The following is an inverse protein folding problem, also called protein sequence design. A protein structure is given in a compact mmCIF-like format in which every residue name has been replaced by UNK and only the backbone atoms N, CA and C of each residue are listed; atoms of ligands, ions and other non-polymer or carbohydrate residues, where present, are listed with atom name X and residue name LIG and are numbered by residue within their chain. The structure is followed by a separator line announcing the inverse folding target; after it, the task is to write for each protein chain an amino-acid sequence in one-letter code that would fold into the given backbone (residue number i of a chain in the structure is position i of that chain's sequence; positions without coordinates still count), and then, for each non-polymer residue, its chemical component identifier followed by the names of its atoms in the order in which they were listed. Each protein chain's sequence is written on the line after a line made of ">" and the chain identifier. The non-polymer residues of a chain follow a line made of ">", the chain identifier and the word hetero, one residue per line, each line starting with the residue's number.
data_IF_939347231899
#
_entry.id   IF_939347231899
#
_cell.length_a   1.000
_cell.length_b   1.000
_cell.length_c   1.000
_cell.angle_alpha   90.00
_cell.angle_beta   90.00
_cell.angle_gamma   90.00
#
_symmetry.space_group_name_H-M   'P 1'
#
loop_
_entity.id
_entity.type
_entity.pdbx_description
1 polymer ?
#
# COMPACT_ATOMS: atom_id res chain seq x y z
N UNK A 1 -26.76 -9.03 8.53
CA UNK A 1 -25.85 -10.56 8.57
C UNK A 1 -24.52 -10.58 7.10
N UNK A 2 -24.85 -10.57 6.29
CA UNK A 2 -23.75 -10.17 5.21
C UNK A 2 -22.76 -9.46 5.43
N UNK A 3 -23.29 -8.38 5.80
CA UNK A 3 -22.15 -6.55 6.02
C UNK A 3 -21.30 -7.19 6.62
N UNK A 4 -21.56 -7.87 8.46
CA UNK A 4 -20.90 -7.91 9.32
C UNK A 4 -19.48 -8.86 9.28
N UNK A 5 -20.41 -9.75 8.43
CA UNK A 5 -19.39 -10.88 8.37
C UNK A 5 -17.86 -10.72 7.05
N UNK A 6 -18.53 -9.54 6.03
CA UNK A 6 -17.56 -8.89 5.30
C UNK A 6 -16.58 -8.47 5.83
N UNK A 7 -17.37 -7.34 6.71
CA UNK A 7 -16.34 -6.06 7.11
C UNK A 7 -14.93 -7.38 8.31
N UNK A 8 -15.49 -8.04 9.04
CA UNK A 8 -14.80 -9.01 9.65
C UNK A 8 -13.88 -9.65 8.95
N UNK A 9 -13.83 -10.00 7.63
CA UNK A 9 -12.74 -10.46 6.87
C UNK A 9 -11.88 -9.33 6.58
N UNK A 10 -12.27 -8.27 5.91
CA UNK A 10 -11.57 -6.87 5.73
C UNK A 10 -10.48 -7.07 6.76
N UNK A 11 -11.19 -6.79 8.27
CA UNK A 11 -10.20 -6.82 8.87
C UNK A 11 -9.45 -7.98 9.74
N UNK A 12 -9.43 -8.69 9.34
CA UNK A 12 -8.56 -9.93 9.15
C UNK A 12 -7.65 -10.15 8.11
N UNK A 13 -8.02 -9.60 7.14
CA UNK A 13 -6.99 -9.61 6.45
C UNK A 13 -5.83 -8.58 6.57
N UNK A 14 -6.65 -7.38 6.63
CA UNK A 14 -5.04 -6.40 7.22
C UNK A 14 -4.81 -7.08 8.05
N UNK A 15 -4.35 -7.78 9.51
CA UNK A 15 -3.91 -7.78 10.01
C UNK A 15 -3.00 -8.97 9.57
N UNK A 16 -2.91 -9.10 8.34
CA UNK A 16 -1.75 -10.03 7.64
C UNK A 16 -0.60 -9.40 6.87
N UNK A 17 -1.33 -7.86 6.89
CA UNK A 17 -0.44 -6.55 6.01
C UNK A 17 0.74 -6.38 6.83
N UNK A 18 1.57 -5.70 6.42
CA UNK A 18 3.27 -5.18 7.21
C UNK A 18 2.73 -3.75 7.99
N UNK A 19 1.83 -3.18 7.31
CA UNK A 19 1.54 -2.48 7.81
C UNK A 19 0.67 -2.17 9.62
N UNK A 20 0.04 -3.44 9.58
CA UNK A 20 -1.07 -3.71 11.03
C UNK A 20 0.15 -4.92 11.93
N UNK A 21 1.66 -4.99 11.57
CA UNK A 21 2.02 -5.86 12.20
C UNK A 21 2.03 -5.90 13.85
N UNK A 22 1.68 -6.24 14.88
CA UNK A 22 1.99 -6.16 15.88
C UNK A 22 0.69 -5.35 16.39
N UNK A 23 -0.46 -4.81 15.47
CA UNK A 23 -1.80 -4.09 15.96
C UNK A 23 -2.61 -5.46 16.08
N UNK A 24 -3.84 -4.64 17.22
CA UNK A 24 -4.69 -5.90 17.88
C UNK A 24 -5.85 -5.60 16.98
N UNK A 25 -6.62 -6.86 17.12
CA UNK A 25 -7.77 -7.34 15.96
C UNK A 25 -8.50 -6.28 16.00
N UNK A 26 -8.25 -5.94 17.46
CA UNK A 26 -9.47 -5.06 18.33
C UNK A 26 -9.08 -3.43 17.93
N UNK A 27 -8.25 -3.10 17.78
CA UNK A 27 -7.43 -1.94 17.42
C UNK A 27 -7.66 -2.02 15.64
N UNK A 28 -7.73 -2.73 15.04
CA UNK A 28 -8.09 -2.64 13.68
C UNK A 28 -9.41 -2.22 13.11
N UNK A 29 -10.49 -3.35 14.36
CA UNK A 29 -11.33 -2.93 13.84
C UNK A 29 -12.48 -1.34 13.77
N UNK A 30 -11.51 -0.76 15.17
CA UNK A 30 -11.97 0.72 15.04
C UNK A 30 -11.64 1.27 13.92
N UNK A 31 -10.66 1.10 12.73
CA UNK A 31 -11.10 1.74 10.88
C UNK A 31 -11.79 1.17 10.36
N UNK A 32 -12.48 0.52 10.26
CA UNK A 32 -13.82 -0.08 9.73
C UNK A 32 -13.49 0.92 8.89
N UNK A 33 -14.84 1.89 9.56
CA UNK A 33 -15.46 3.03 8.71
C UNK A 33 -14.67 3.23 7.54
N UNK A 34 -13.48 3.41 7.48
CA UNK A 34 -12.61 3.62 6.46
C UNK A 34 -11.87 3.14 5.49
N UNK A 35 -12.16 1.73 5.90
CA UNK A 35 -12.03 0.51 4.68
C UNK A 35 -12.95 0.54 3.53
N UNK A 36 -12.24 -0.03 2.35
CA UNK A 36 -13.09 -0.82 1.48
C UNK A 36 -11.98 -1.75 0.66
N UNK A 37 -13.56 -2.60 -0.04
CA UNK A 37 -12.06 -3.67 -1.00
C UNK A 37 -12.66 -3.08 -2.41
N UNK A 38 -11.46 -3.02 -3.31
CA UNK A 38 -11.66 -2.79 -4.45
C UNK A 38 -11.28 -3.99 -5.42
N UNK A 39 -11.56 -4.53 -6.17
CA UNK A 39 -11.50 -5.36 -7.10
C UNK A 39 -10.84 -4.69 -8.66
N UNK A 40 -9.70 -5.28 -8.96
CA UNK A 40 -9.20 -4.70 -10.34
C UNK A 40 -9.07 -6.25 -11.22
N UNK A 41 -9.75 -5.68 -12.23
CA UNK A 41 -9.63 -6.58 -13.75
C UNK A 41 -8.28 -6.72 -14.42
N UNK A 42 -7.62 -7.89 -14.71
CA UNK A 42 -6.14 -7.84 -15.48
C UNK A 42 -6.21 -6.98 -16.15
N UNK A 43 -4.81 -6.43 -15.91
CA UNK A 43 -4.20 -5.02 -16.66
C UNK A 43 -4.89 -3.86 -16.29
N UNK A 44 -5.85 -3.70 -15.30
CA UNK A 44 -6.12 -2.51 -14.64
C UNK A 44 -5.35 -1.58 -13.58
N UNK A 45 -5.05 -0.23 -14.03
CA UNK A 45 -4.52 0.49 -13.21
C UNK A 45 -4.96 0.76 -12.26
N UNK A 46 -4.24 0.58 -10.76
CA UNK A 46 -4.56 0.98 -9.63
C UNK A 46 -4.11 2.80 -9.17
N UNK A 47 -2.80 2.66 -9.02
CA UNK A 47 -2.41 3.85 -9.28
C UNK A 47 -1.49 4.57 -10.90
N UNK A 48 -1.58 5.55 -10.94
CA UNK A 48 -1.07 6.24 -12.21
C UNK A 48 0.15 7.11 -11.62
N UNK A 49 1.48 6.93 -11.93
CA UNK A 49 2.41 8.03 -11.70
C UNK A 49 2.27 9.77 -12.02
N UNK A 50 2.41 10.66 -11.12
CA UNK A 50 2.05 11.90 -11.05
C UNK A 50 1.13 12.18 -11.08
N UNK A 51 -0.08 11.88 -10.59
CA UNK A 51 -1.44 11.49 -9.98
C UNK A 51 -1.36 11.62 -8.55
N UNK A 52 -2.49 12.44 -7.78
CA UNK A 52 -2.87 12.92 -6.89
C UNK A 52 -3.06 11.48 -5.92
N UNK A 53 -2.83 11.63 -4.91
CA UNK A 53 -3.21 10.12 -4.02
C UNK A 53 -3.72 10.38 -2.62
N UNK A 54 -4.95 10.18 -2.67
CA UNK A 54 -5.57 10.30 -1.13
C UNK A 54 -6.13 9.38 -0.07
N UNK A 55 -5.24 8.07 -0.89
CA UNK A 55 -5.90 6.56 -0.52
C UNK A 55 -4.67 5.83 -0.12
N UNK A 56 -4.41 4.60 0.35
CA UNK A 56 -3.12 3.51 0.26
C UNK A 56 -4.17 2.71 0.37
N UNK A 57 -3.23 1.42 -0.35
CA UNK A 57 -3.57 0.27 -0.16
C UNK A 57 -3.30 -0.84 0.30
N UNK A 58 -3.60 -2.59 0.70
CA UNK A 58 -3.15 -3.31 1.03
C UNK A 58 -3.56 -4.17 -0.07
N UNK A 59 -2.51 -4.94 -0.55
CA UNK A 59 -2.57 -6.36 -1.28
C UNK A 59 -3.52 -7.78 -0.97
N UNK A 60 -4.70 -8.02 -1.14
CA UNK A 60 -5.92 -9.00 -0.47
C UNK A 60 -5.72 -10.19 -1.47
N UNK A 61 -5.23 -10.11 -2.71
CA UNK A 61 -5.58 -11.31 -3.90
C UNK A 61 -4.98 -10.80 -5.18
N UNK A 62 -4.52 -11.57 -5.80
CA UNK A 62 -3.87 -11.25 -7.24
C UNK A 62 -2.58 -10.75 -7.55
N UNK A 63 -1.86 -10.86 -8.72
CA UNK A 63 -0.65 -9.95 -8.92
C UNK A 63 -0.57 -8.70 -9.19
N UNK A 64 0.07 -8.52 -8.55
CA UNK A 64 0.34 -6.68 -9.05
C UNK A 64 1.93 -6.44 -8.81
N UNK A 65 2.03 -5.34 -10.10
CA UNK A 65 3.17 -4.96 -10.17
C UNK A 65 3.67 -3.30 -10.15
N UNK A 66 4.57 -2.89 -10.13
CA UNK A 66 5.09 -1.56 -9.83
C UNK A 66 6.32 -1.08 -11.08
N UNK A 67 5.51 -0.34 -11.60
CA UNK A 67 6.77 -0.02 -12.75
C UNK A 67 7.39 1.52 -12.24
N UNK A 68 7.98 2.08 -13.01
CA UNK A 68 8.51 3.43 -12.82
C UNK A 68 8.60 3.83 -14.52
N UNK A 69 8.82 5.21 -14.55
CA UNK A 69 8.96 5.58 -15.66
C UNK A 69 10.80 5.94 -15.85
N UNK A 70 11.12 5.77 -17.27
CA UNK A 70 12.50 6.26 -16.93
C UNK A 70 12.89 7.99 -17.74
N UNK A 71 13.31 8.48 -16.85
CA UNK A 71 13.27 9.95 -17.77
C UNK A 71 13.93 10.38 -18.80
N UNK A 72 13.07 11.34 -19.69
CA UNK A 72 13.57 11.34 -20.98
C UNK A 72 13.84 9.93 -22.16
N UNK A 73 13.04 9.06 -21.59
CA UNK A 73 12.23 7.55 -22.08
C UNK A 73 10.96 7.66 -22.10
N UNK A 74 10.06 7.20 -23.21
CA UNK A 74 9.23 6.19 -23.59
C UNK A 74 8.72 4.93 -23.42
N UNK A 75 9.09 4.36 -21.90
CA UNK A 75 9.19 3.19 -21.50
C UNK A 75 9.39 3.11 -19.80
N UNK A 76 8.64 2.31 -19.24
CA UNK A 76 8.88 1.62 -18.21
C UNK A 76 9.74 0.98 -17.72
N UNK A 77 10.14 0.90 -16.37
CA UNK A 77 10.71 -0.07 -16.13
C UNK A 77 10.17 -1.11 -14.95
N UNK A 78 10.21 -2.28 -15.02
CA UNK A 78 9.34 -3.27 -13.96
C UNK A 78 10.33 -3.04 -12.68
N UNK A 79 9.56 -2.82 -11.57
CA UNK A 79 10.52 -2.32 -10.62
C UNK A 79 10.28 -3.50 -9.53
N UNK A 80 9.20 -4.43 -9.18
CA UNK A 80 9.03 -5.28 -8.42
C UNK A 80 7.01 -6.10 -8.79
N UNK A 81 7.27 -6.90 -8.24
CA UNK A 81 6.29 -7.62 -7.60
C UNK A 81 5.94 -7.74 -6.49
N UNK A 82 4.20 -6.75 -6.21
CA UNK A 82 3.86 -6.90 -4.86
C UNK A 82 2.91 -8.63 -4.24
N UNK A 83 3.32 -8.46 -3.09
CA UNK A 83 2.78 -9.89 -2.15
C UNK A 83 1.62 -9.65 -1.44
N UNK A 84 1.13 -10.60 -1.26
CA UNK A 84 -0.49 -10.53 -0.16
C UNK A 84 0.09 -9.62 1.07
N UNK A 85 -0.78 -8.96 1.63
CA UNK A 85 -0.07 -8.01 2.62
C UNK A 85 0.77 -6.66 2.53
N UNK A 86 1.09 -6.45 1.39
CA UNK A 86 2.15 -5.39 0.90
C UNK A 86 1.48 -4.09 0.73
N UNK A 87 1.54 -2.95 1.37
CA UNK A 87 1.16 -1.60 1.10
C UNK A 87 1.56 -0.86 -0.25
N UNK A 88 0.86 -0.51 -0.54
CA UNK A 88 0.86 0.49 -1.88
C UNK A 88 0.33 1.97 -1.71
N UNK A 89 1.38 2.66 -2.32
CA UNK A 89 0.54 4.47 -1.96
C UNK A 89 0.61 4.91 -0.48
N UNK A 90 1.63 3.91 0.25
CA UNK A 90 1.57 4.79 1.49
C UNK A 90 2.48 6.16 1.61
N UNK A 91 3.09 6.25 0.65
CA UNK A 91 3.96 7.87 0.96
C UNK A 91 2.66 9.01 0.47
N UNK A 92 1.40 8.61 0.38
CA UNK A 92 0.07 9.39 0.23
C UNK A 92 -0.44 9.87 1.75
N UNK A 93 0.33 9.00 2.90
CA UNK A 93 0.19 9.14 4.07
C UNK A 93 0.85 10.05 4.69
N UNK A 94 2.16 10.49 4.40
CA UNK A 94 3.25 10.43 4.91
C UNK A 94 3.36 12.12 4.04
N UNK A 95 2.84 12.67 2.95
CA UNK A 95 3.42 13.32 2.25
C UNK A 95 1.59 14.12 0.92
N UNK A 96 1.51 15.15 1.13
CA UNK A 96 0.35 15.36 -0.05
C UNK A 96 0.75 15.58 -1.41
N UNK A 97 1.79 14.27 -1.44
CA UNK A 97 2.25 14.14 -2.83
C UNK A 97 1.49 13.82 -4.05
N UNK A 98 2.45 13.00 -5.60
CA UNK A 98 1.93 12.56 -6.27
C UNK A 98 2.13 10.93 -6.25
N UNK A 99 1.79 10.38 -6.84
CA UNK A 99 2.55 8.71 -6.73
C UNK A 99 3.51 8.89 -7.79
N UNK A 100 4.66 7.86 -7.05
CA UNK A 100 6.28 7.98 -7.71
C UNK A 100 6.17 6.67 -8.77
N UNK A 101 5.06 6.02 -8.91
CA UNK A 101 5.15 5.10 -9.77
C UNK A 101 3.49 4.59 -10.16
N UNK A 102 3.65 3.88 -11.41
CA UNK A 102 2.18 2.71 -11.89
C UNK A 102 2.50 1.94 -11.06
N UNK A 103 1.09 1.64 -10.88
CA UNK A 103 0.67 0.05 -10.17
C UNK A 103 -0.50 -0.46 -11.35
N UNK A 104 -0.07 -1.78 -11.56
CA UNK A 104 -0.79 -2.38 -12.30
C UNK A 104 -1.42 -3.67 -11.74
N UNK A 105 -2.94 -4.02 -12.03
CA UNK A 105 -2.88 -5.48 -11.62
C UNK A 105 -2.65 -6.59 -12.93
N UNK A 106 -1.81 -7.41 -12.76
CA UNK A 106 -1.00 -8.43 -14.42
C UNK A 106 -2.23 -9.40 -14.14
N UNK A 107 -3.17 -10.21 -12.97
CA UNK A 107 -4.05 -10.60 -13.06
C UNK A 107 -5.30 -10.24 -12.38
N UNK A 108 -6.94 -10.54 -12.35
CA UNK A 108 -7.47 -10.21 -11.04
C UNK A 108 -7.34 -10.56 -9.85
N UNK A 109 -7.25 -8.95 -9.30
CA UNK A 109 -7.21 -8.92 -7.83
C UNK A 109 -8.21 -8.18 -7.03
N UNK A 110 -7.73 -8.07 -5.86
CA UNK A 110 -8.32 -7.29 -5.00
C UNK A 110 -7.11 -6.49 -4.12
N UNK A 111 -7.65 -5.57 -3.98
CA UNK A 111 -6.57 -4.26 -2.15
C UNK A 111 -7.92 -3.87 -1.68
N UNK A 112 -7.11 -3.66 -0.32
CA UNK A 112 -7.93 -2.93 0.76
C UNK A 112 -7.52 -1.99 0.45
N UNK A 113 -8.66 -0.49 -0.09
CA UNK A 113 -8.13 0.69 -0.07
C UNK A 113 -8.72 1.49 1.45
N UNK A 114 -7.88 1.90 1.77
CA UNK A 114 -7.58 3.05 3.16
C UNK A 114 -7.49 4.34 3.08
N UNK A 115 -8.26 5.32 3.78
CA UNK A 115 -8.26 6.61 3.31
C UNK A 115 -7.44 7.39 4.07
N UNK A 116 -6.54 7.74 3.54
CA UNK A 116 -4.96 8.48 4.06
C UNK A 116 -5.37 9.16 4.95
N UNK A 117 -6.31 10.57 4.91
CA UNK A 117 -6.68 11.53 6.14
C UNK A 117 -7.39 10.99 7.07
N UNK A 118 -8.24 10.19 7.09
CA UNK A 118 -9.29 9.40 8.19
C UNK A 118 -8.18 8.88 9.16
N UNK A 119 -7.11 8.10 8.10
CA UNK A 119 -6.41 7.17 9.06
C UNK A 119 -5.48 7.71 9.61
N UNK A 120 -5.14 8.90 9.36
CA UNK A 120 -3.74 9.81 10.01
C UNK A 120 -4.59 10.60 11.09
N UNK A 121 -5.67 11.01 11.02
CA UNK A 121 -6.26 11.35 12.14
C UNK A 121 -6.63 10.52 12.35
N UNK A 122 -6.97 9.23 12.61
CA UNK A 122 -7.46 8.33 14.08
C UNK A 122 -6.14 8.04 14.70
N UNK A 123 -4.63 7.66 14.10
CA UNK A 123 -3.64 7.69 14.53
C UNK A 123 -3.29 8.90 15.66
N UNK A 124 -3.45 9.62 15.01
CA UNK A 124 -3.33 10.78 16.15
C UNK A 124 -4.26 11.07 17.11
N UNK A 125 -5.42 10.47 17.06
CA UNK A 125 -6.31 9.90 18.05
C UNK A 125 -5.69 8.92 19.12
N UNK A 126 -5.23 8.19 19.11
CA UNK A 126 -4.90 6.73 19.51
C UNK A 126 -3.42 6.76 19.37
N UNK A 127 -2.37 7.50 19.78
CA UNK A 127 -1.15 7.21 19.87
C UNK A 127 -0.70 5.92 20.05
N UNK A 128 -0.87 4.78 20.61
CA UNK A 128 -0.54 3.82 21.19
C UNK A 128 -0.49 3.03 19.69
N UNK A 129 -1.58 3.03 18.70
CA UNK A 129 -1.56 2.28 17.85
C UNK A 129 -1.07 3.56 16.96
N UNK A 130 -0.83 4.46 16.88
CA UNK A 130 -0.14 5.30 15.60
C UNK A 130 1.36 5.01 16.16
N UNK A 131 2.08 4.78 17.00
CA UNK A 131 3.59 4.37 17.21
C UNK A 131 3.69 2.86 16.93
N UNK A 132 2.94 2.17 16.71
CA UNK A 132 3.34 0.87 16.03
C UNK A 132 3.50 0.84 14.63
N UNK A 133 2.10 1.82 14.44
CA UNK A 133 2.02 1.66 12.50
C UNK A 133 3.24 2.57 12.10
N UNK A 134 3.62 3.76 12.32
CA UNK A 134 4.35 4.36 12.26
C UNK A 134 6.02 3.47 11.95
N UNK A 135 6.12 2.60 13.04
CA UNK A 135 7.29 2.04 13.01
C UNK A 135 7.05 0.99 11.74
N UNK A 136 6.04 0.57 11.68
CA UNK A 136 5.83 -0.60 10.80
C UNK A 136 6.24 0.13 8.91
N UNK A 137 5.73 1.25 8.83
CA UNK A 137 6.18 2.16 8.15
C UNK A 137 7.19 2.35 7.82
N UNK A 138 7.93 3.07 9.01
CA UNK A 138 9.09 3.13 8.94
C UNK A 138 10.08 2.00 8.35
N UNK A 139 9.75 0.49 8.82
CA UNK A 139 10.09 -0.25 8.54
C UNK A 139 10.34 -0.46 6.97
N UNK A 140 9.24 -0.68 6.67
CA UNK A 140 8.08 -0.86 5.03
C UNK A 140 9.74 0.07 4.11
N UNK A 141 9.79 2.00 4.60
CA UNK A 141 10.28 2.45 3.63
C UNK A 141 11.98 1.84 3.71
N UNK A 142 12.06 1.75 4.62
CA UNK A 142 13.46 1.13 4.69
C UNK A 142 14.18 -0.06 4.39
N UNK A 143 13.16 -0.96 4.00
CA UNK A 143 13.37 -1.89 3.03
C UNK A 143 13.18 -1.18 1.60
N UNK A 144 12.09 -0.59 1.15
CA UNK A 144 12.28 -0.07 -0.22
C UNK A 144 13.47 0.26 -0.56
N UNK A 145 14.17 1.74 0.29
CA UNK A 145 15.16 2.46 0.02
C UNK A 145 16.74 1.16 0.07
N UNK A 146 16.61 0.33 0.60
CA UNK A 146 17.59 -0.65 0.45
C UNK A 146 17.68 -1.54 -0.84
N UNK A 147 16.84 -1.86 -1.49
CA UNK A 147 16.04 -2.29 -2.54
C UNK A 147 16.87 -1.33 -3.59
N UNK A 148 16.21 -0.23 -3.82
CA UNK A 148 16.70 1.15 -4.36
C UNK A 148 18.29 1.34 -4.70
N UNK A 149 18.84 1.51 -3.67
CA UNK A 149 20.30 1.38 -3.31
C UNK A 149 20.81 0.25 -3.74
N UNK A 150 20.57 -1.12 -3.92
CA UNK A 150 21.19 -2.37 -4.19
C UNK A 150 20.67 -1.74 -6.19
N UNK A 151 19.68 -1.78 -6.49
CA UNK A 151 19.65 -1.55 -7.70
C UNK A 151 20.53 -0.27 -8.68
N UNK A 152 20.46 0.54 -7.82
CA UNK A 152 21.68 1.86 -8.11
C UNK A 152 23.01 1.33 -8.22
N UNK A 153 23.49 0.17 -7.29
CA UNK A 153 25.04 -0.16 -7.10
C UNK A 153 25.19 -1.28 -8.63
N UNK A 154 24.20 -1.85 -8.72
CA UNK A 154 24.04 -2.82 -9.86
C UNK A 154 24.01 -1.99 -11.53
N UNK A 155 23.45 -1.22 -11.25
CA UNK A 155 23.53 0.01 -12.54
C UNK A 155 24.83 0.68 -12.73
N UNK A 156 25.30 1.17 -11.42
CA UNK A 156 27.11 1.89 -11.47
C UNK A 156 27.93 0.90 -12.06
N UNK A 157 27.58 -0.78 -11.91
CA UNK A 157 29.28 -1.70 -12.00
C UNK A 157 28.80 -1.92 -13.36
N UNK A 158 28.01 -1.13 -14.50
CA UNK A 158 27.87 -1.70 -15.63
C UNK A 158 28.43 -0.68 -16.68
#
# INVERSE_FOLDING_TARGET
>A
MEQSDNVSQLVKNLMTSEIFQDVKLEQIEEIDDIISRVSLSKNEILLEEGTESHSFYVVESGDIEVYFSVPGEDHFIDACRLKVGSVVGEMALLENDVHSARVIAKTAASVIKIDSRAFLMHLEAHPDVGFIVMRNLARIISKRLRYTDHFVRLAASN
#
